data_IF_932066090437
#
_entry.id   IF_932066090437
#
_cell.length_a   1.000
_cell.length_b   1.000
_cell.length_c   1.000
_cell.angle_alpha   90.00
_cell.angle_beta   90.00
_cell.angle_gamma   90.00
#
_symmetry.space_group_name_H-M   'P 1'
#
loop_
_entity.id
_entity.type
_entity.pdbx_description
1 polymer ?
#
# COMPACT_ATOMS: atom_id res chain seq x y z
N UNK A 1 6.13 -0.16 15.27
CA UNK A 1 5.28 -1.15 16.23
C UNK A 1 5.63 -2.63 15.34
N UNK A 2 5.18 -2.39 14.09
CA UNK A 2 5.11 -3.79 13.06
C UNK A 2 6.14 -5.09 13.01
N UNK A 3 7.64 -3.76 13.14
CA UNK A 3 8.57 -4.63 12.68
C UNK A 3 8.97 -5.13 14.69
N UNK A 4 8.65 -4.71 15.35
CA UNK A 4 8.43 -5.04 16.91
C UNK A 4 7.76 -6.48 16.81
N UNK A 5 6.44 -6.56 16.13
CA UNK A 5 5.68 -7.86 16.16
C UNK A 5 6.18 -8.81 15.64
N UNK A 6 6.43 -8.27 14.52
CA UNK A 6 7.85 -9.53 13.78
C UNK A 6 8.79 -9.97 14.25
N UNK A 7 9.45 -9.06 15.23
CA UNK A 7 10.84 -9.80 15.72
C UNK A 7 9.90 -10.65 16.66
N UNK A 8 8.84 -10.15 17.45
CA UNK A 8 8.24 -11.40 17.97
C UNK A 8 8.01 -12.50 17.94
N UNK A 9 7.31 -12.89 16.54
CA UNK A 9 6.90 -14.01 15.81
C UNK A 9 8.08 -14.60 15.99
N UNK A 10 9.23 -14.29 15.27
CA UNK A 10 10.77 -14.94 14.32
C UNK A 10 10.62 -15.38 16.30
N UNK A 11 10.95 -14.82 17.65
CA UNK A 11 11.68 -15.19 18.37
C UNK A 11 10.60 -16.29 18.99
N UNK A 12 9.34 -16.63 19.07
CA UNK A 12 8.21 -17.46 19.42
C UNK A 12 8.35 -18.03 18.85
N UNK A 13 8.24 -18.07 17.37
CA UNK A 13 7.54 -19.16 16.50
C UNK A 13 8.53 -19.66 15.92
N UNK A 14 9.95 -19.33 15.69
CA UNK A 14 11.15 -19.31 14.78
C UNK A 14 10.61 -19.47 13.40
N UNK A 15 10.05 -18.56 12.89
CA UNK A 15 9.22 -18.51 11.43
C UNK A 15 9.91 -16.90 10.67
N UNK A 16 9.64 -17.44 9.26
CA UNK A 16 10.19 -16.13 8.62
C UNK A 16 9.09 -15.14 8.63
N UNK A 17 9.56 -14.26 8.51
CA UNK A 17 8.13 -12.92 8.55
C UNK A 17 8.26 -12.35 7.79
N UNK A 18 7.81 -12.01 6.56
CA UNK A 18 7.49 -10.71 5.16
C UNK A 18 6.57 -9.65 5.88
N UNK A 19 7.11 -8.18 6.02
CA UNK A 19 6.27 -7.22 6.23
C UNK A 19 5.73 -6.51 5.08
N UNK A 20 4.71 -6.58 4.13
CA UNK A 20 3.84 -6.66 3.19
C UNK A 20 3.10 -5.07 3.35
N UNK A 21 3.84 -4.12 2.08
CA UNK A 21 3.29 -3.14 2.30
C UNK A 21 2.67 -2.82 0.88
N UNK A 22 2.15 -1.90 0.45
CA UNK A 22 1.19 -1.50 -0.33
C UNK A 22 2.43 0.21 -0.85
N UNK A 23 3.13 0.55 -0.87
CA UNK A 23 3.68 1.38 -1.46
C UNK A 23 3.81 1.35 -2.18
N UNK A 24 3.88 2.24 -3.39
CA UNK A 24 3.81 2.36 -4.81
C UNK A 24 4.79 3.93 -5.27
N UNK A 25 5.58 3.72 -6.69
CA UNK A 25 5.65 4.91 -7.26
C UNK A 25 4.68 5.67 -7.65
N UNK A 26 4.40 6.81 -7.50
CA UNK A 26 3.17 8.37 -7.71
C UNK A 26 3.42 8.80 -9.07
N UNK A 27 2.75 9.03 -9.98
CA UNK A 27 2.68 10.03 -10.87
C UNK A 27 2.71 10.82 -10.57
N UNK A 28 3.27 11.84 -9.48
CA UNK A 28 2.60 12.94 -9.17
C UNK A 28 4.29 13.33 -8.40
N UNK A 29 4.04 13.62 -6.35
CA UNK A 29 5.13 13.38 -5.69
C UNK A 29 5.39 12.00 -4.93
N UNK A 30 6.30 11.30 -5.15
CA UNK A 30 7.12 10.18 -4.03
C UNK A 30 7.01 10.67 -2.99
N UNK A 31 6.49 10.30 -1.82
CA UNK A 31 6.91 10.78 -0.52
C UNK A 31 8.43 9.78 -0.32
N UNK A 32 9.38 10.38 -0.01
CA UNK A 32 10.31 9.84 0.44
C UNK A 32 10.61 8.29 1.09
N UNK A 33 9.68 8.66 2.24
CA UNK A 33 9.53 7.20 2.91
C UNK A 33 8.65 6.40 2.11
N UNK A 34 8.04 6.01 0.72
CA UNK A 34 7.56 5.49 0.14
C UNK A 34 8.28 5.05 -1.07
N UNK A 35 9.94 5.06 -0.98
CA UNK A 35 10.54 4.85 -2.40
C UNK A 35 11.44 3.59 -1.68
N UNK A 36 11.89 2.67 -2.80
CA UNK A 36 12.56 1.32 -2.67
C UNK A 36 14.20 1.69 -1.74
N UNK A 37 14.88 2.75 -1.85
CA UNK A 37 16.04 2.90 -1.37
C UNK A 37 15.78 3.57 0.59
N UNK A 38 14.44 4.18 0.51
CA UNK A 38 14.13 4.12 2.11
C UNK A 38 14.25 2.86 2.62
N UNK A 39 13.15 1.75 2.07
CA UNK A 39 12.73 0.91 2.51
C UNK A 39 14.46 -0.13 2.56
N UNK A 40 15.12 -0.25 2.03
CA UNK A 40 16.31 -1.10 2.15
C UNK A 40 17.32 -0.46 2.94
N UNK A 41 17.50 1.19 3.23
CA UNK A 41 18.07 1.47 4.52
C UNK A 41 17.62 0.89 5.65
N UNK A 42 15.82 1.50 5.75
CA UNK A 42 15.20 0.98 6.74
C UNK A 42 15.38 -0.64 7.35
N UNK A 43 15.63 -1.57 6.54
CA UNK A 43 15.50 -3.24 6.48
C UNK A 43 16.84 -2.83 6.93
N UNK A 44 17.90 -2.74 6.66
CA UNK A 44 19.56 -2.35 6.86
C UNK A 44 20.07 -1.95 8.42
N UNK A 45 18.78 -0.82 8.53
CA UNK A 45 19.12 -0.18 10.44
C UNK A 45 17.84 -1.33 10.75
N UNK A 46 17.30 -1.89 10.41
CA UNK A 46 16.40 -3.06 11.85
C UNK A 46 17.58 -3.93 12.02
N UNK A 47 17.98 -4.57 10.48
CA UNK A 47 19.06 -5.70 11.17
C UNK A 47 20.14 -5.58 11.73
N UNK A 48 20.97 -4.49 11.63
CA UNK A 48 21.63 -4.25 13.06
C UNK A 48 21.39 -3.75 13.79
N UNK A 49 20.07 -3.45 14.07
CA UNK A 49 19.26 -2.94 15.74
C UNK A 49 18.71 -4.55 16.19
N UNK A 50 18.80 -5.26 15.74
CA UNK A 50 17.85 -6.29 16.13
C UNK A 50 18.14 -7.77 16.43
N UNK A 51 18.64 -8.15 17.17
CA UNK A 51 18.26 -9.97 17.02
C UNK A 51 17.42 -10.93 16.11
N UNK A 52 18.15 -11.63 15.08
CA UNK A 52 17.26 -12.95 14.47
C UNK A 52 16.59 -11.79 13.37
N UNK A 53 16.35 -10.86 13.04
CA UNK A 53 16.47 -9.76 11.59
C UNK A 53 16.04 -10.49 10.80
N UNK A 54 17.52 -11.49 10.53
CA UNK A 54 17.57 -11.89 9.34
C UNK A 54 16.56 -12.78 8.71
N UNK A 55 15.44 -13.18 9.47
CA UNK A 55 13.85 -13.71 8.86
C UNK A 55 13.01 -13.03 8.86
N UNK A 56 13.23 -11.52 8.98
CA UNK A 56 12.47 -10.87 8.75
C UNK A 56 12.86 -9.77 7.44
N UNK A 57 11.40 -10.05 6.21
CA UNK A 57 12.15 -9.07 5.24
C UNK A 57 10.49 -7.50 5.19
N UNK A 58 10.99 -7.09 4.05
CA UNK A 58 9.73 -6.42 3.14
C UNK A 58 9.41 -6.67 2.07
N UNK A 59 8.22 -7.03 1.87
CA UNK A 59 7.52 -7.51 0.82
C UNK A 59 6.83 -6.40 0.09
N UNK A 60 7.21 -5.88 -1.21
CA UNK A 60 6.98 -4.52 -1.49
C UNK A 60 6.34 -4.40 -3.20
N UNK A 61 5.34 -5.77 -3.37
CA UNK A 61 4.86 -5.60 -4.78
C UNK A 61 4.99 -4.62 -5.95
N UNK A 62 4.47 -3.10 -4.69
CA UNK A 62 4.03 -2.33 -5.88
C UNK A 62 5.46 -1.13 -5.51
N UNK A 63 6.18 -1.02 -5.03
CA UNK A 63 7.28 -0.05 -4.63
C UNK A 63 7.86 0.66 -6.09
N UNK A 64 8.01 -0.29 -7.44
CA UNK A 64 8.52 0.58 -8.68
C UNK A 64 7.32 0.86 -9.95
N UNK A 65 6.28 0.71 -9.12
CA UNK A 65 5.12 0.64 -10.01
C UNK A 65 3.96 1.68 -9.29
N UNK A 66 2.82 1.90 -10.52
CA UNK A 66 1.73 2.74 -10.09
C UNK A 66 0.54 2.55 -9.59
N UNK A 67 -0.57 3.17 -8.95
CA UNK A 67 -1.15 2.97 -8.42
C UNK A 67 -2.52 1.82 -9.16
N UNK A 68 -2.26 2.35 -10.40
CA UNK A 68 -3.08 1.32 -11.24
C UNK A 68 -2.83 -0.27 -10.89
N UNK A 69 -1.54 -0.39 -10.95
CA UNK A 69 -1.28 -1.97 -11.12
C UNK A 69 -1.84 -2.84 -9.84
N UNK A 70 -2.22 -1.83 -8.41
CA UNK A 70 -2.80 -1.75 -7.38
C UNK A 70 -4.09 -2.60 -7.41
N UNK A 71 -4.95 -1.17 -8.21
CA UNK A 71 -6.39 -1.55 -8.34
C UNK A 71 -6.80 -2.52 -9.59
N UNK A 72 -5.43 -3.09 -10.51
CA UNK A 72 -5.77 -4.77 -11.43
C UNK A 72 -6.17 -5.69 -10.27
N UNK A 73 -4.65 -5.95 -9.64
CA UNK A 73 -4.80 -7.05 -8.98
C UNK A 73 -5.99 -7.24 -8.01
N UNK A 74 -6.06 -5.78 -7.70
CA UNK A 74 -7.44 -5.90 -6.29
C UNK A 74 -8.62 -6.72 -7.44
N UNK A 75 -8.88 -5.92 -8.59
CA UNK A 75 -9.91 -6.83 -9.28
C UNK A 75 -9.93 -8.07 -9.75
N UNK A 76 -8.80 -8.53 -10.58
CA UNK A 76 -8.30 -9.93 -10.27
C UNK A 76 -8.43 -10.98 -9.13
N UNK A 77 -8.13 -10.30 -7.92
CA UNK A 77 -8.25 -10.98 -6.77
C UNK A 77 -9.78 -11.21 -6.40
N UNK A 78 -10.41 -10.10 -6.30
CA UNK A 78 -11.76 -10.03 -6.25
C UNK A 78 -12.63 -11.32 -7.17
N UNK A 79 -11.92 -11.42 -8.21
CA UNK A 79 -12.90 -12.00 -9.57
C UNK A 79 -12.27 -13.44 -9.35
N UNK A 80 -11.43 -13.84 -8.65
CA UNK A 80 -10.77 -15.49 -8.23
C UNK A 80 -11.33 -15.48 -6.98
N UNK A 81 -11.50 -14.90 -6.21
CA UNK A 81 -12.30 -14.92 -4.64
C UNK A 81 -13.73 -14.68 -5.03
N UNK A 82 -14.62 -14.73 -6.18
CA UNK A 82 -16.04 -14.09 -6.00
C UNK A 82 -16.64 -13.42 -5.50
N UNK A 83 -15.43 -11.88 -4.83
CA UNK A 83 -15.52 -10.87 -4.14
C UNK A 83 -16.29 -9.84 -5.34
N UNK A 84 -16.68 -8.83 -4.41
CA UNK A 84 -16.84 -7.62 -5.14
C UNK A 84 -16.41 -6.52 -5.21
N UNK A 85 -15.15 -6.15 -6.08
CA UNK A 85 -14.23 -5.02 -5.93
C UNK A 85 -14.49 -3.67 -5.53
N UNK A 86 -16.23 -3.51 -5.98
CA UNK A 86 -16.57 -1.99 -5.92
C UNK A 86 -17.27 -1.79 -4.31
N UNK A 87 -17.43 -2.86 -3.59
CA UNK A 87 -17.51 -2.95 -2.26
C UNK A 87 -16.07 -2.78 -1.44
N UNK A 88 -14.80 -3.29 -2.13
CA UNK A 88 -13.64 -3.23 -1.24
C UNK A 88 -13.58 -1.72 -2.11
N UNK A 89 -13.45 -0.99 -2.96
CA UNK A 89 -12.67 0.25 -3.07
C UNK A 89 -13.82 1.60 -2.53
N UNK A 90 -15.43 1.30 -2.33
CA UNK A 90 -16.17 2.27 -1.82
C UNK A 90 -15.51 2.05 -0.45
N UNK A 91 -14.93 1.38 0.14
CA UNK A 91 -14.67 1.17 1.75
C UNK A 91 -13.28 1.57 1.89
N UNK A 92 -12.49 2.41 0.80
CA UNK A 92 -10.90 2.15 0.86
C UNK A 92 -10.87 4.14 0.69
N UNK A 93 -9.93 4.82 1.32
CA UNK A 93 -9.75 5.91 1.10
C UNK A 93 -8.20 6.09 0.85
N UNK A 94 -7.56 7.04 0.05
CA UNK A 94 -6.89 7.50 -0.37
C UNK A 94 -6.23 9.36 -0.04
N UNK A 95 -7.56 9.96 0.34
CA UNK A 95 -7.33 11.15 0.24
C UNK A 95 -7.07 11.73 1.53
N UNK A 96 -5.54 12.33 1.79
CA UNK A 96 -5.21 13.18 2.85
C UNK A 96 -5.86 14.07 3.42
N UNK A 97 -6.87 14.82 3.11
CA UNK A 97 -7.71 15.79 3.55
C UNK A 97 -9.01 15.87 2.91
N UNK A 98 -9.79 14.69 3.52
CA UNK A 98 -11.36 14.73 3.40
C UNK A 98 -11.98 15.41 3.83
N UNK A 99 -13.37 15.83 3.60
CA UNK A 99 -14.10 16.79 3.99
C UNK A 99 -14.54 15.95 5.28
N UNK A 100 -15.47 16.58 6.07
CA UNK A 100 -16.34 16.20 7.32
C UNK A 100 -17.09 15.30 7.27
N UNK A 101 -17.62 15.50 6.00
CA UNK A 101 -18.69 14.23 5.57
C UNK A 101 -18.23 13.21 4.58
N UNK A 102 -16.41 12.82 5.17
CA UNK A 102 -15.95 11.60 4.21
C UNK A 102 -16.18 11.90 3.18
N UNK A 103 -16.00 12.83 2.09
CA UNK A 103 -15.86 12.75 0.88
C UNK A 103 -14.35 13.03 0.54
N UNK A 104 -13.62 12.71 -0.66
CA UNK A 104 -12.09 12.95 -0.80
C UNK A 104 -12.78 14.06 -2.02
N UNK A 105 -11.04 14.94 -1.31
CA UNK A 105 -11.18 16.60 -2.07
C UNK A 105 -11.17 16.75 -3.54
N UNK A 106 -10.58 15.25 -4.10
CA UNK A 106 -10.72 15.45 -5.35
C UNK A 106 -9.18 16.11 -6.20
N UNK A 107 -8.92 16.88 -5.25
CA UNK A 107 -7.11 17.80 -5.63
C UNK A 107 -6.01 17.23 -5.23
N UNK A 108 -5.68 17.03 -4.28
CA UNK A 108 -4.60 16.26 -3.92
C UNK A 108 -4.05 15.26 -4.47
N UNK A 109 -2.37 14.74 -4.04
CA UNK A 109 -2.13 13.96 -4.85
C UNK A 109 -2.52 12.61 -4.48
N UNK A 110 -2.89 12.32 -3.41
CA UNK A 110 -3.58 10.96 -3.47
C UNK A 110 -4.87 10.63 -4.49
N UNK A 111 -5.43 11.78 -4.16
CA UNK A 111 -6.80 11.95 -5.38
C UNK A 111 -6.32 11.61 -6.95
N UNK A 112 -5.74 12.51 -6.88
CA UNK A 112 -4.87 12.57 -8.38
C UNK A 112 -4.89 11.30 -8.76
N UNK A 113 -3.77 10.24 -8.12
CA UNK A 113 -3.06 9.21 -8.66
C UNK A 113 -4.19 7.98 -8.85
N UNK A 114 -4.98 8.22 -7.75
CA UNK A 114 -6.54 7.49 -7.85
C UNK A 114 -7.32 7.68 -9.12
N UNK A 115 -7.39 8.80 -8.93
CA UNK A 115 -8.63 9.07 -10.12
C UNK A 115 -7.73 8.68 -11.43
N UNK A 116 -6.59 8.98 -11.64
CA UNK A 116 -5.75 8.41 -12.44
C UNK A 116 -5.75 6.61 -12.72
N UNK A 117 -5.73 6.22 -12.06
CA UNK A 117 -5.35 4.59 -11.89
C UNK A 117 -6.62 3.66 -12.80
N UNK A 118 -7.90 4.67 -11.75
CA UNK A 118 -9.05 4.32 -12.49
C UNK A 118 -9.97 4.44 -13.85
N UNK A 119 -9.53 5.91 -14.41
CA UNK A 119 -9.71 6.41 -15.47
C UNK A 119 -8.88 5.36 -16.39
N UNK A 120 -7.41 4.93 -16.07
CA UNK A 120 -6.35 4.20 -17.05
C UNK A 120 -7.00 2.57 -17.56
N UNK A 121 -7.41 1.83 -16.74
CA UNK A 121 -7.90 0.93 -16.27
C UNK A 121 -9.63 0.55 -16.74
N UNK A 122 -10.37 2.27 -17.07
CA UNK A 122 -10.99 2.34 -17.29
C UNK A 122 -12.75 1.46 -16.51
N UNK A 123 -12.28 1.77 -15.26
CA UNK A 123 -13.40 1.31 -14.08
C UNK A 123 -13.49 2.32 -13.54
N UNK A 124 -15.25 2.14 -13.24
CA UNK A 124 -15.59 3.33 -12.26
C UNK A 124 -14.73 3.15 -11.09
N UNK A 125 -14.53 4.73 -10.34
CA UNK A 125 -14.40 5.15 -9.40
C UNK A 125 -15.66 4.99 -8.54
N UNK A 126 -15.79 3.97 -7.01
CA UNK A 126 -16.90 4.12 -6.06
C UNK A 126 -16.97 4.55 -5.09
N UNK A 127 -16.07 5.66 -4.46
CA UNK A 127 -15.88 7.02 -3.36
C UNK A 127 -16.44 7.84 -4.33
N UNK A 128 -16.89 9.09 -3.43
CA UNK A 128 -17.50 10.55 -3.87
C UNK A 128 -16.42 11.02 -3.26
N UNK A 129 -15.97 12.29 -4.78
CA UNK A 129 -15.30 13.43 -4.49
C UNK A 129 -16.41 14.86 -4.26
N UNK A 130 -15.52 15.76 -3.57
CA UNK A 130 -16.12 17.17 -3.31
C UNK A 130 -16.17 17.96 -4.83
#
# INVERSE_FOLDING_TARGET
LIYGYAVSLVKEKNVFVDIALGVHDGEHTIPPDSTRVFFEKLESAFKEGNVESDKINYYLPYVDGYKHLIVKDVIECCDNLGLNHETIFKNSLSCYNPSESGKSCGKCGACNDRMLAFKKLKVKDTIEYE
#
